data_IF_466624249496
#
_entry.id   IF_466624249496
#
_cell.length_a   1.000
_cell.length_b   1.000
_cell.length_c   1.000
_cell.angle_alpha   90.00
_cell.angle_beta   90.00
_cell.angle_gamma   90.00
#
_symmetry.space_group_name_H-M   'P 1'
#
loop_
_entity.id
_entity.type
_entity.pdbx_description
1 polymer ?
#
# COMPACT_ATOMS: atom_id res chain seq x y z
N UNK A 1 -7.63 2.66 -19.52
CA UNK A 1 -8.06 3.76 -18.59
C UNK A 1 -7.10 3.89 -17.30
N UNK A 2 -6.71 5.26 -17.20
CA UNK A 2 -5.86 5.26 -16.05
C UNK A 2 -6.18 5.72 -15.07
N UNK A 3 -7.33 5.47 -14.92
CA UNK A 3 -7.92 5.99 -13.61
C UNK A 3 -9.19 5.04 -12.94
N UNK A 4 -9.28 5.12 -11.63
CA UNK A 4 -10.82 4.17 -11.08
C UNK A 4 -11.90 5.19 -11.45
N UNK A 5 -13.08 4.33 -10.96
CA UNK A 5 -14.26 5.18 -11.02
C UNK A 5 -14.70 5.93 -10.11
N UNK A 6 -15.38 7.50 -10.14
CA UNK A 6 -15.58 7.78 -9.08
C UNK A 6 -15.88 7.40 -7.99
N UNK A 7 -17.11 6.40 -7.88
CA UNK A 7 -17.64 5.74 -6.40
C UNK A 7 -17.21 4.20 -6.97
N UNK A 8 -16.92 3.50 -5.71
CA UNK A 8 -16.53 2.12 -5.44
C UNK A 8 -17.09 1.40 -4.30
N UNK A 9 -18.07 0.46 -4.39
CA UNK A 9 -18.81 -0.21 -3.66
C UNK A 9 -18.12 -1.38 -3.11
N UNK A 10 -17.67 -1.41 -1.53
CA UNK A 10 -16.98 -2.72 -1.13
C UNK A 10 -17.39 -3.75 -1.12
N UNK A 11 -18.61 -3.56 -1.47
CA UNK A 11 -19.57 -5.42 -1.89
C UNK A 11 -19.75 -5.23 -2.73
N UNK A 12 -18.75 -4.67 -4.00
CA UNK A 12 -19.15 -4.77 -5.53
C UNK A 12 -17.45 -5.03 -6.18
N UNK A 13 -16.47 -4.49 -5.44
CA UNK A 13 -15.31 -4.09 -5.72
C UNK A 13 -14.24 -5.23 -5.63
N UNK A 14 -14.06 -5.77 -6.58
CA UNK A 14 -12.91 -7.25 -6.17
C UNK A 14 -12.12 -7.43 -5.19
N UNK A 15 -11.88 -7.81 -4.15
CA UNK A 15 -10.94 -8.29 -3.52
C UNK A 15 -10.19 -9.66 -3.94
N UNK A 16 -8.70 -9.05 -4.11
CA UNK A 16 -8.22 -10.08 -4.05
C UNK A 16 -6.90 -10.79 -3.29
N UNK A 17 -7.02 -11.93 -3.47
CA UNK A 17 -5.87 -12.71 -2.67
C UNK A 17 -4.53 -12.47 -3.12
N UNK A 18 -3.63 -11.62 -2.26
CA UNK A 18 -2.12 -11.59 -2.43
C UNK A 18 -1.28 -12.39 -1.95
N UNK A 19 -1.71 -13.78 -1.30
CA UNK A 19 -0.89 -14.41 -0.55
C UNK A 19 -0.40 -14.08 0.38
N UNK A 20 0.22 -14.85 1.59
CA UNK A 20 0.82 -14.96 2.89
C UNK A 20 -0.17 -14.33 3.54
N UNK A 21 -1.08 -14.93 3.72
CA UNK A 21 -2.29 -13.55 4.63
C UNK A 21 -2.96 -12.43 4.71
N UNK A 22 -2.67 -12.27 3.07
CA UNK A 22 -2.68 -10.41 2.74
C UNK A 22 -3.82 -11.08 1.74
N UNK A 23 -5.17 -9.86 2.04
CA UNK A 23 -6.45 -9.74 0.88
C UNK A 23 -5.79 -8.20 0.93
N UNK A 24 -6.23 -7.52 -0.91
CA UNK A 24 -6.10 -6.38 -1.26
C UNK A 24 -7.94 -5.97 -1.67
N UNK A 25 -8.03 -4.87 -1.81
CA UNK A 25 -9.18 -3.92 -2.61
C UNK A 25 -8.66 -3.02 -3.09
N UNK A 26 -8.99 -2.27 -4.34
CA UNK A 26 -8.75 -1.26 -4.81
C UNK A 26 -9.98 -0.30 -4.41
N UNK A 27 -9.65 0.88 -3.62
CA UNK A 27 -10.03 2.06 -3.36
C UNK A 27 -10.92 3.35 -4.32
N UNK A 28 -9.40 3.31 -4.73
CA UNK A 28 -9.53 4.42 -6.69
C UNK A 28 -8.11 4.70 -6.58
N UNK A 29 -8.18 5.50 -7.30
CA UNK A 29 -6.45 5.85 -8.49
C UNK A 29 -6.84 6.73 -9.77
N UNK A 30 -5.45 7.21 -9.76
CA UNK A 30 -5.62 7.87 -11.40
C UNK A 30 -3.88 8.43 -11.38
N UNK A 31 -3.30 8.98 -12.26
CA UNK A 31 -2.21 8.99 -12.17
C UNK A 31 -0.97 9.57 -11.38
N UNK A 32 -1.71 10.01 -10.52
CA UNK A 32 -1.18 10.55 -9.07
C UNK A 32 -1.78 10.12 -7.77
N UNK A 33 -2.73 9.67 -7.61
CA UNK A 33 -2.74 9.04 -6.25
C UNK A 33 -3.21 7.78 -6.61
N UNK A 34 -3.38 6.58 -5.36
CA UNK A 34 -3.84 5.43 -5.03
C UNK A 34 -4.18 5.11 -3.61
N UNK A 35 -5.46 4.77 -3.25
CA UNK A 35 -5.78 4.10 -2.39
C UNK A 35 -6.01 2.73 -2.12
N UNK A 36 -5.44 1.89 -1.74
CA UNK A 36 -5.83 0.60 -1.71
C UNK A 36 -6.35 -0.16 0.25
N UNK A 37 -6.94 -0.60 0.14
CA UNK A 37 -7.84 -1.38 1.66
C UNK A 37 -6.80 -2.72 1.77
N UNK A 38 -6.21 -2.93 2.67
CA UNK A 38 -4.96 -4.40 3.07
C UNK A 38 -6.03 -5.12 4.58
N UNK A 39 -6.76 -6.02 4.12
CA UNK A 39 -6.65 -7.42 5.42
C UNK A 39 -5.24 -8.10 5.85
N UNK A 40 -4.94 -8.44 6.87
CA UNK A 40 -4.17 -9.04 7.29
C UNK A 40 -4.63 -9.96 8.38
N UNK A 41 -4.44 -11.31 7.68
CA UNK A 41 -4.86 -12.53 8.93
C UNK A 41 -3.39 -12.76 9.76
N UNK A 42 -4.54 -13.14 11.17
CA UNK A 42 -3.67 -12.94 12.13
C UNK A 42 -2.14 -13.49 12.29
N UNK A 43 -1.54 -12.72 12.68
CA UNK A 43 0.14 -13.37 12.39
C UNK A 43 1.01 -12.89 10.91
N UNK A 44 0.25 -12.40 10.24
CA UNK A 44 0.37 -11.96 8.94
C UNK A 44 1.63 -10.71 8.93
N UNK A 45 2.56 -10.85 7.83
CA UNK A 45 3.61 -10.21 7.24
C UNK A 45 3.81 -9.40 6.01
N UNK A 46 3.56 -7.71 6.16
CA UNK A 46 3.70 -7.54 5.17
C UNK A 46 5.78 -6.77 5.46
N UNK A 47 6.51 -7.68 4.63
CA UNK A 47 7.59 -7.68 4.79
C UNK A 47 8.64 -6.54 4.68
N UNK A 48 9.41 -5.63 5.25
CA UNK A 48 10.26 -4.65 4.93
C UNK A 48 10.76 -4.71 3.55
N UNK A 49 10.45 -3.88 3.00
CA UNK A 49 10.62 -3.20 0.86
C UNK A 49 10.92 -1.72 1.09
N UNK A 50 11.26 -1.17 -0.20
CA UNK A 50 11.62 0.12 -0.68
C UNK A 50 11.01 0.33 -1.73
N UNK A 51 9.90 1.35 -2.24
CA UNK A 51 9.43 2.03 -2.91
C UNK A 51 9.95 3.31 -3.22
N UNK A 52 9.61 3.81 -4.34
CA UNK A 52 9.87 5.36 -4.66
C UNK A 52 8.56 6.15 -4.14
N UNK A 53 7.67 5.34 -3.84
CA UNK A 53 6.09 6.66 -3.43
C UNK A 53 6.41 6.82 -2.43
N UNK A 54 5.79 7.79 -2.64
CA UNK A 54 5.40 8.61 -0.83
C UNK A 54 3.60 7.52 -0.22
N UNK A 55 4.13 7.39 0.66
CA UNK A 55 2.90 6.16 1.34
C UNK A 55 2.77 7.11 2.62
N UNK A 56 1.08 7.35 2.85
CA UNK A 56 -0.02 7.04 4.21
C UNK A 56 -0.08 5.96 4.53
N UNK A 57 -0.50 5.56 5.49
CA UNK A 57 -1.21 4.36 6.08
C UNK A 57 -1.90 4.70 7.23
N UNK A 58 -3.33 4.45 7.62
CA UNK A 58 -4.15 4.51 8.80
C UNK A 58 -4.77 3.08 8.91
N UNK A 59 -4.35 2.97 9.93
CA UNK A 59 -5.00 2.00 10.68
C UNK A 59 -6.20 2.05 10.91
N UNK A 60 -7.50 0.95 10.59
CA UNK A 60 -9.22 0.81 10.71
C UNK A 60 -8.82 0.01 12.00
N UNK A 61 -8.67 -0.94 12.30
CA UNK A 61 -8.75 -2.10 12.81
C UNK A 61 -7.62 -3.05 13.35
N UNK A 62 -7.65 -3.39 14.07
CA UNK A 62 -6.08 -4.05 14.81
C UNK A 62 -4.84 -3.66 15.58
N UNK A 63 -4.02 -4.32 15.64
CA UNK A 63 -2.72 -3.86 16.33
C UNK A 63 -1.47 -4.09 15.15
N UNK A 64 -1.28 -3.27 14.60
CA UNK A 64 0.29 -3.70 13.71
C UNK A 64 1.54 -2.48 14.25
N UNK A 65 2.34 -4.23 14.26
CA UNK A 65 3.72 -3.17 14.36
C UNK A 65 4.74 -2.55 13.31
N UNK A 66 4.95 -1.77 13.33
CA UNK A 66 5.49 -0.72 12.29
C UNK A 66 6.87 -0.58 11.75
N UNK A 67 7.40 -1.04 11.66
CA UNK A 67 9.20 -0.70 10.57
C UNK A 67 9.09 0.44 10.25
N UNK A 68 9.80 1.31 10.35
CA UNK A 68 10.16 2.47 9.29
C UNK A 68 11.74 2.95 9.37
N UNK A 69 11.82 2.76 8.70
CA UNK A 69 13.89 2.79 8.79
C UNK A 69 14.69 2.80 9.94
N UNK A 70 13.97 1.39 10.02
CA UNK A 70 14.79 0.44 11.49
C UNK A 70 14.00 1.07 13.01
N UNK A 71 12.94 1.88 12.81
CA UNK A 71 12.28 2.02 14.10
C UNK A 71 10.90 2.16 14.00
N UNK A 72 10.93 0.86 14.74
CA UNK A 72 9.39 0.25 15.43
C UNK A 72 8.57 0.65 16.26
N UNK A 73 7.12 0.66 15.82
CA UNK A 73 6.00 1.47 16.64
C UNK A 73 4.87 0.38 16.88
N UNK A 74 4.05 0.64 17.72
CA UNK A 74 3.03 -0.18 17.29
C UNK A 74 1.65 0.54 17.32
N UNK A 75 0.66 0.48 15.90
CA UNK A 75 -0.22 1.04 15.74
C UNK A 75 -1.56 0.19 16.25
N UNK A 76 -2.45 1.44 16.37
CA UNK A 76 -3.70 0.76 16.66
C UNK A 76 -5.06 1.34 15.85
N UNK A 77 -5.93 1.00 15.72
CA UNK A 77 -7.06 1.99 15.33
C UNK A 77 -7.18 3.64 15.57
N UNK A 78 -6.99 4.13 14.51
CA UNK A 78 -6.84 5.44 14.10
C UNK A 78 -5.80 6.27 14.36
N UNK A 79 -4.45 5.32 14.20
CA UNK A 79 -3.06 5.70 14.28
C UNK A 79 -2.82 5.46 12.90
N UNK A 80 -1.66 6.43 12.20
CA UNK A 80 -1.50 6.56 11.10
C UNK A 80 0.33 6.53 11.01
N UNK A 81 1.20 6.60 10.07
CA UNK A 81 2.29 6.48 10.03
C UNK A 81 2.83 7.25 8.13
N UNK A 82 3.66 7.64 7.86
CA UNK A 82 4.02 8.29 7.02
C UNK A 82 5.19 7.87 6.14
N UNK A 83 5.56 6.68 5.21
CA UNK A 83 7.00 6.93 4.46
C UNK A 83 7.03 7.65 3.59
N UNK A 84 8.16 8.17 3.48
CA UNK A 84 9.36 9.42 2.30
C UNK A 84 9.25 7.71 1.48
N UNK A 85 9.85 8.77 -0.06
CA UNK A 85 10.23 7.78 -1.09
C UNK A 85 11.46 7.00 -0.40
N UNK A 86 11.55 5.57 -0.73
CA UNK A 86 12.46 5.11 -0.25
C UNK A 86 12.76 4.71 1.02
N UNK A 87 11.92 5.17 1.91
CA UNK A 87 12.28 4.57 3.66
C UNK A 87 12.08 3.27 2.84
N UNK A 88 12.84 2.07 4.02
CA UNK A 88 12.47 0.63 4.31
C UNK A 88 11.15 0.66 5.44
N UNK A 89 10.57 -0.11 5.06
CA UNK A 89 9.47 -0.43 6.24
C UNK A 89 8.89 -1.77 5.59
N UNK A 90 8.02 -2.36 6.55
CA UNK A 90 7.39 -3.74 7.52
C UNK A 90 6.28 -3.06 8.41
N UNK A 91 5.36 -4.04 8.06
CA UNK A 91 4.86 -4.33 9.38
C UNK A 91 4.61 -5.50 9.95
N UNK A 92 4.19 -6.17 11.06
CA UNK A 92 3.60 -7.03 11.46
C UNK A 92 1.89 -6.92 11.84
N UNK A 93 1.01 -8.27 12.48
CA UNK A 93 0.19 -8.06 12.65
C UNK A 93 -0.15 -9.01 13.20
N UNK A 94 0.09 -8.90 14.77
CA UNK A 94 -0.02 -9.96 15.44
C UNK A 94 -1.71 -10.08 16.11
N UNK A 95 -2.40 -9.85 15.75
CA UNK A 95 -4.14 -9.46 15.99
C UNK A 95 -4.82 -9.92 14.96
N UNK A 96 -4.38 -9.84 13.97
CA UNK A 96 -5.17 -9.81 12.29
C UNK A 96 -5.61 -8.56 12.22
N UNK A 97 -6.01 -7.71 11.18
CA UNK A 97 -6.49 -6.22 11.02
C UNK A 97 -6.33 -5.92 9.85
N UNK A 98 -6.77 -4.48 9.70
CA UNK A 98 -7.34 -3.78 8.39
C UNK A 98 -6.45 -2.38 8.38
N UNK A 99 -5.63 -2.15 7.79
CA UNK A 99 -4.91 -0.61 7.17
C UNK A 99 -5.56 -0.37 5.63
N UNK A 100 -5.55 0.69 5.61
CA UNK A 100 -5.38 1.92 4.03
C UNK A 100 -4.43 2.33 3.86
N UNK A 101 -3.72 1.79 2.92
CA UNK A 101 -2.67 2.56 2.25
C UNK A 101 -2.81 3.44 0.94
N UNK A 102 -2.17 4.49 0.86
CA UNK A 102 -2.50 5.72 -0.22
C UNK A 102 -1.07 6.02 -0.53
N UNK A 103 -0.71 5.99 -1.81
CA UNK A 103 0.33 6.25 -2.39
C UNK A 103 0.38 7.30 -3.27
N UNK A 104 1.69 7.77 -3.85
CA UNK A 104 1.66 9.17 -4.71
C UNK A 104 3.28 9.33 -4.88
N UNK A 105 3.22 8.44 -6.81
CA UNK A 105 2.28 8.25 -7.11
C UNK A 105 1.95 7.46 -6.60
N UNK A 106 0.68 6.45 -7.65
CA UNK A 106 0.12 5.19 -7.84
C UNK A 106 1.51 4.18 -8.11
N UNK A 107 0.57 2.53 -6.99
CA UNK A 107 1.88 1.81 -7.30
C UNK A 107 1.09 1.25 -8.20
N UNK A 108 1.95 1.22 -9.43
CA UNK A 108 1.75 0.59 -10.79
C UNK A 108 1.69 -1.32 -10.96
N UNK A 109 2.54 -1.40 -10.03
CA UNK A 109 2.30 -2.92 -10.16
C UNK A 109 0.86 -3.67 -9.15
N UNK A 110 0.14 -2.51 -8.99
CA UNK A 110 -1.16 -2.90 -8.11
C UNK A 110 -2.08 -3.24 -9.17
N UNK A 111 -1.77 -2.85 -10.26
CA UNK A 111 -2.66 -2.50 -11.60
C UNK A 111 -2.23 -3.34 -12.46
N UNK A 112 -3.59 -3.58 -13.59
CA UNK A 112 -2.96 -4.69 -14.63
C UNK A 112 -2.01 -4.23 -15.62
N UNK A 113 -1.39 -5.16 -16.55
CA UNK A 113 -0.69 -4.58 -17.41
C UNK A 113 -1.15 -3.61 -18.16
N UNK A 114 -0.63 -2.73 -18.56
CA UNK A 114 -1.07 -2.10 -19.58
C UNK A 114 -2.06 -0.39 -19.10
N UNK A 115 -2.24 -0.42 -17.89
CA UNK A 115 -3.01 0.33 -17.08
C UNK A 115 -2.45 2.02 -17.05
N UNK A 116 -1.33 1.98 -17.39
CA UNK A 116 -0.53 3.61 -17.51
C UNK A 116 0.88 3.15 -18.47
N UNK A 117 0.38 2.83 -20.09
CA UNK A 117 0.91 2.34 -20.59
C UNK A 117 2.10 4.03 -21.10
N UNK A 118 1.41 5.21 -21.05
CA UNK A 118 2.57 5.90 -21.40
C UNK A 118 3.53 6.87 -20.50
N UNK A 119 3.50 5.59 -19.66
CA UNK A 119 4.17 6.25 -18.32
C UNK A 119 6.22 5.02 -18.24
N UNK A 120 6.91 5.39 -18.12
CA UNK A 120 7.89 4.42 -18.19
C UNK A 120 8.41 4.20 -16.53
N UNK A 121 7.91 3.27 -16.69
CA UNK A 121 8.02 2.44 -15.28
C UNK A 121 9.26 2.07 -14.61
N UNK A 122 10.42 1.58 -15.63
CA UNK A 122 11.39 2.22 -15.13
C UNK A 122 12.51 3.20 -14.67
N UNK A 123 11.90 4.55 -15.09
CA UNK A 123 12.16 5.91 -15.08
C UNK A 123 11.56 6.12 -13.60
N UNK A 124 10.31 5.37 -13.18
CA UNK A 124 9.56 5.94 -11.96
C UNK A 124 10.10 4.84 -11.10
N UNK A 125 10.35 3.45 -11.35
CA UNK A 125 11.53 2.83 -10.08
C UNK A 125 12.46 2.74 -9.86
N UNK A 126 13.14 3.73 -10.51
CA UNK A 126 14.48 4.34 -10.62
C UNK A 126 14.85 4.74 -9.15
N UNK A 127 15.48 4.84 -8.78
CA UNK A 127 16.06 5.51 -7.00
C UNK A 127 16.94 6.25 -7.88
N UNK A 128 16.53 7.57 -7.24
CA UNK A 128 18.00 8.60 -7.75
C UNK A 128 18.58 8.75 -6.56
N UNK A 129 19.05 8.51 -5.53
CA UNK A 129 19.88 8.14 -5.04
C UNK A 129 21.06 7.02 -5.34
N UNK A 130 20.87 6.49 -5.93
CA UNK A 130 21.58 5.30 -6.95
C UNK A 130 22.84 5.83 -8.16
N UNK A 131 22.35 7.17 -8.21
CA UNK A 131 22.79 7.54 -10.06
C UNK A 131 24.29 8.26 -9.65
#
# INVERSE_FOLDING_TARGET
MSKSENFSFGNETEVEDIGGGLKRQMLGYNHEIMAVKIWFEKGAIGYNHTHRHSQVTYIVEGEFHFNIDGVTKILKAGDSCFMAPYADHGATCPTGGILIDTFSPPREDFLPAGAFDNIDIEKLNSDPKKV
#
